data_IF_899932619718
#
_entry.id   IF_899932619718
#
_cell.length_a   1.000
_cell.length_b   1.000
_cell.length_c   1.000
_cell.angle_alpha   90.00
_cell.angle_beta   90.00
_cell.angle_gamma   90.00
#
_symmetry.space_group_name_H-M   'P 1'
#
loop_
_entity.id
_entity.type
_entity.pdbx_description
1 polymer ?
#
# COMPACT_ATOMS: atom_id res chain seq x y z
N UNK A 1 -6.03 24.36 32.19
CA UNK A 1 -4.28 24.57 31.38
C UNK A 1 -4.61 25.20 30.07
N UNK A 2 -3.94 26.73 30.30
CA UNK A 2 -3.93 27.21 29.02
C UNK A 2 -2.48 28.17 29.35
N UNK A 3 -2.11 28.10 28.10
CA UNK A 3 -0.77 28.93 27.91
C UNK A 3 0.13 28.58 26.84
N UNK A 4 -0.81 29.44 25.70
CA UNK A 4 -0.26 29.40 24.28
C UNK A 4 -1.57 29.98 23.33
N UNK A 5 -1.32 30.96 22.55
CA UNK A 5 -2.46 31.17 21.62
C UNK A 5 -2.87 30.36 21.32
N UNK A 6 -4.06 30.11 20.39
CA UNK A 6 -4.45 28.93 19.68
C UNK A 6 -3.65 28.35 18.51
N UNK A 7 -3.16 29.76 17.72
CA UNK A 7 -2.17 29.57 16.99
C UNK A 7 -1.04 28.98 17.13
N UNK A 8 -0.14 29.38 18.61
CA UNK A 8 1.00 28.68 18.92
C UNK A 8 0.45 27.10 19.37
N UNK A 9 -0.11 26.55 19.41
CA UNK A 9 -0.40 25.31 19.84
C UNK A 9 -0.55 24.45 18.14
N UNK A 10 -1.21 25.26 17.16
CA UNK A 10 -1.84 24.92 15.97
C UNK A 10 -0.40 24.47 15.27
N UNK A 11 0.52 26.04 15.52
CA UNK A 11 1.73 25.71 14.77
C UNK A 11 2.53 24.64 15.45
N UNK A 12 2.50 24.22 16.86
CA UNK A 12 3.46 23.15 17.52
C UNK A 12 2.99 22.07 17.06
N UNK A 13 1.71 21.47 16.76
CA UNK A 13 1.38 20.25 16.37
C UNK A 13 1.10 20.53 14.53
N UNK A 14 1.12 20.99 14.00
CA UNK A 14 0.84 21.46 12.76
C UNK A 14 2.31 21.66 11.97
N UNK A 15 3.08 22.22 12.24
CA UNK A 15 4.28 21.79 11.78
C UNK A 15 5.07 20.90 11.75
N UNK A 16 4.93 19.94 12.55
CA UNK A 16 5.41 18.68 12.79
C UNK A 16 4.77 17.36 11.65
N UNK A 17 3.93 17.78 11.68
CA UNK A 17 2.55 17.00 10.72
C UNK A 17 3.00 17.76 8.87
N UNK A 18 3.06 18.63 8.83
CA UNK A 18 3.22 19.14 7.55
C UNK A 18 4.88 18.84 7.22
N UNK A 19 6.01 18.83 7.96
CA UNK A 19 7.25 18.20 7.51
C UNK A 19 6.90 16.64 7.27
N UNK A 20 6.24 16.19 8.15
CA UNK A 20 5.74 14.63 8.06
C UNK A 20 5.12 14.29 6.68
N UNK A 21 4.15 14.80 6.47
CA UNK A 21 3.34 14.88 5.02
C UNK A 21 4.40 15.54 3.83
N UNK A 22 5.10 16.27 4.07
CA UNK A 22 6.09 16.50 3.07
C UNK A 22 7.02 15.43 2.83
N UNK A 23 8.13 15.06 3.70
CA UNK A 23 8.66 14.14 3.52
C UNK A 23 8.02 12.24 2.82
N UNK A 24 6.68 12.31 3.40
CA UNK A 24 6.38 10.93 2.72
C UNK A 24 6.16 11.58 1.03
N UNK A 25 5.80 12.96 0.93
CA UNK A 25 5.46 12.97 -0.77
C UNK A 25 6.84 13.21 -1.58
N UNK A 26 7.99 13.19 -1.06
CA UNK A 26 9.07 12.85 -1.32
C UNK A 26 9.61 11.99 -1.53
N UNK A 27 9.38 10.61 -0.38
CA UNK A 27 9.34 9.33 -0.43
C UNK A 27 8.87 8.77 -1.74
N UNK A 28 7.39 9.32 -2.29
CA UNK A 28 6.96 8.95 -3.04
C UNK A 28 7.50 9.09 -4.97
N UNK A 29 7.91 10.36 -4.65
CA UNK A 29 8.72 10.87 -5.90
C UNK A 29 9.88 10.25 -5.88
N UNK A 30 11.12 9.72 -5.16
CA UNK A 30 11.67 9.28 -4.88
C UNK A 30 12.02 7.57 -5.41
N UNK A 31 10.67 6.85 -4.69
CA UNK A 31 10.31 5.66 -4.82
C UNK A 31 9.79 5.59 -6.37
N UNK A 32 8.93 6.80 -7.18
CA UNK A 32 8.76 6.55 -8.45
C UNK A 32 10.10 6.77 -9.26
N UNK A 33 11.20 7.57 -9.14
CA UNK A 33 12.01 7.60 -9.60
C UNK A 33 12.87 6.44 -9.88
N UNK A 34 13.40 5.94 -8.56
CA UNK A 34 14.21 4.88 -8.68
C UNK A 34 13.56 3.57 -9.31
N UNK A 35 12.01 3.03 -9.00
CA UNK A 35 11.32 2.48 -9.31
C UNK A 35 11.67 2.58 -11.09
N UNK A 36 11.20 3.19 -11.50
CA UNK A 36 10.78 3.78 -12.86
C UNK A 36 11.89 3.44 -14.12
N UNK A 37 13.20 3.25 -13.45
CA UNK A 37 14.66 2.97 -13.78
C UNK A 37 15.09 1.73 -13.73
N UNK A 38 14.54 1.06 -13.04
CA UNK A 38 14.62 -0.49 -13.21
C UNK A 38 14.64 -1.30 -14.53
N UNK A 39 14.06 -0.60 -15.58
CA UNK A 39 14.06 -1.31 -16.73
C UNK A 39 12.24 -2.22 -16.46
N UNK A 40 11.52 -2.58 -17.86
CA UNK A 40 10.56 -3.05 -17.89
C UNK A 40 9.95 -4.15 -17.00
N UNK A 41 10.82 -4.94 -16.95
CA UNK A 41 10.61 -6.50 -16.08
C UNK A 41 10.53 -6.16 -15.14
N UNK A 42 10.89 -5.04 -14.34
CA UNK A 42 11.23 -4.81 -12.71
C UNK A 42 9.51 -3.92 -12.45
N UNK A 43 9.87 -3.30 -13.25
CA UNK A 43 8.43 -2.28 -13.23
C UNK A 43 6.91 -2.79 -13.05
N UNK A 44 6.94 -3.95 -14.07
CA UNK A 44 5.85 -5.41 -14.78
C UNK A 44 5.71 -5.94 -13.43
N UNK A 45 6.68 -6.13 -12.55
CA UNK A 45 6.52 -7.12 -11.61
C UNK A 45 5.38 -6.14 -10.71
N UNK A 46 6.31 -4.82 -9.86
CA UNK A 46 5.94 -4.06 -9.08
C UNK A 46 4.29 -3.19 -9.53
N UNK A 47 3.62 -3.17 -11.08
CA UNK A 47 2.50 -2.72 -11.13
C UNK A 47 1.45 -3.89 -10.88
N UNK A 48 1.60 -4.88 -10.69
CA UNK A 48 1.00 -6.54 -10.54
C UNK A 48 0.83 -5.88 -8.58
N UNK A 49 1.75 -5.74 -8.21
CA UNK A 49 2.13 -5.75 -6.55
C UNK A 49 1.16 -4.56 -6.09
N UNK A 50 0.96 -3.31 -6.77
CA UNK A 50 0.60 -2.15 -6.56
C UNK A 50 -0.82 -1.93 -6.19
N UNK A 51 -1.94 -3.12 -6.65
CA UNK A 51 -3.08 -3.00 -5.90
C UNK A 51 -3.17 -3.55 -4.26
N UNK A 52 -2.06 -4.51 -4.20
CA UNK A 52 -2.20 -5.40 -2.99
C UNK A 52 -1.78 -4.56 -2.30
N UNK A 53 -0.42 -4.02 -2.07
CA UNK A 53 0.00 -2.33 -1.47
C UNK A 53 -1.18 -1.39 -0.85
N UNK A 54 -2.23 -1.29 -1.77
CA UNK A 54 -3.17 0.18 -2.04
C UNK A 54 -4.30 -0.37 -0.89
N UNK A 55 -4.54 -1.99 -0.67
CA UNK A 55 -5.14 -2.66 -0.12
C UNK A 55 -4.97 -2.75 1.29
N UNK A 56 -3.86 -2.92 1.61
CA UNK A 56 -3.14 -3.13 3.25
C UNK A 56 -2.48 -1.49 3.62
N UNK A 57 -2.52 -0.31 2.65
CA UNK A 57 -2.38 1.09 3.34
C UNK A 57 -4.07 1.33 3.42
N UNK A 58 -4.88 1.31 2.67
CA UNK A 58 -5.97 1.47 3.15
C UNK A 58 -6.28 0.80 4.23
N UNK A 59 -6.31 -0.62 4.91
CA UNK A 59 -6.43 -1.17 6.21
C UNK A 59 -5.93 -0.29 6.97
N UNK A 60 -4.32 -0.33 7.12
CA UNK A 60 -3.63 0.82 7.74
C UNK A 60 -4.06 2.03 8.28
N UNK A 61 -4.57 2.62 7.07
CA UNK A 61 -6.00 3.71 7.55
C UNK A 61 -7.14 3.73 8.22
N UNK A 62 -7.58 2.38 7.57
CA UNK A 62 -8.63 1.91 8.71
C UNK A 62 -8.78 1.80 9.58
N UNK A 63 -7.99 1.16 10.20
CA UNK A 63 -7.87 1.10 11.70
C UNK A 63 -6.82 2.12 12.36
N UNK A 64 -5.88 2.57 11.74
CA UNK A 64 -5.01 3.45 12.49
C UNK A 64 -5.66 4.81 12.52
N UNK A 65 -6.20 5.65 11.73
CA UNK A 65 -6.98 6.66 11.38
C UNK A 65 -8.22 6.61 12.39
N UNK A 66 -9.29 5.67 12.09
CA UNK A 66 -10.12 5.27 12.28
C UNK A 66 -10.49 4.51 13.94
N UNK A 67 -9.58 4.22 14.22
CA UNK A 67 -9.77 4.38 15.63
C UNK A 67 -9.33 5.06 16.56
N UNK A 68 -8.21 5.97 15.77
CA UNK A 68 -8.25 7.84 16.79
C UNK A 68 -9.38 8.14 17.27
N UNK A 69 -10.67 8.03 17.13
CA UNK A 69 -11.90 9.21 17.28
C UNK A 69 -12.56 8.65 18.91
N UNK A 70 -12.67 7.14 18.76
CA UNK A 70 -13.07 6.51 20.36
C UNK A 70 -11.80 6.44 21.22
N UNK A 71 -10.11 6.32 20.94
CA UNK A 71 -9.52 6.72 21.98
C UNK A 71 -9.15 7.83 22.51
N UNK A 72 -9.57 8.85 21.65
CA UNK A 72 -9.72 10.47 21.96
C UNK A 72 -10.86 10.77 22.73
N UNK A 73 -11.88 10.06 22.17
CA UNK A 73 -13.09 9.86 23.59
C UNK A 73 -12.27 9.41 24.79
N UNK A 74 -12.05 8.11 25.08
CA UNK A 74 -11.73 7.64 25.90
C UNK A 74 -10.45 8.52 26.97
N UNK A 75 -9.93 8.85 25.87
CA UNK A 75 -8.67 9.99 27.03
C UNK A 75 -9.20 10.99 27.39
N UNK A 76 -10.00 11.52 26.55
CA UNK A 76 -10.80 12.79 26.66
C UNK A 76 -11.58 12.88 28.48
N UNK A 77 -12.21 11.79 28.38
CA UNK A 77 -13.01 11.20 29.81
C UNK A 77 -12.21 10.98 30.84
N UNK A 78 -10.68 10.57 30.41
CA UNK A 78 -10.01 10.35 31.95
C UNK A 78 -9.51 8.86 32.06
N UNK A 79 -10.09 8.11 30.88
CA UNK A 79 -10.06 6.66 30.97
C UNK A 79 -8.70 6.64 30.01
N UNK A 80 -7.66 6.38 30.47
CA UNK A 80 -6.58 5.86 29.88
C UNK A 80 -6.82 4.43 30.05
N UNK A 81 -6.79 3.56 30.54
CA UNK A 81 -6.91 2.50 30.88
C UNK A 81 -7.93 1.63 29.24
N UNK A 82 -9.25 2.06 29.22
CA UNK A 82 -9.84 1.88 28.27
C UNK A 82 -9.23 2.17 26.90
N UNK A 83 -8.84 3.71 27.00
CA UNK A 83 -8.08 4.19 25.80
C UNK A 83 -6.89 3.17 25.09
N UNK A 84 -6.02 2.39 26.04
CA UNK A 84 -4.83 1.14 25.87
C UNK A 84 -5.86 0.20 25.35
N UNK A 85 -6.50 -0.25 26.60
CA UNK A 85 -7.27 -1.15 25.77
C UNK A 85 -7.98 -1.82 23.77
N UNK A 86 -8.31 -0.21 23.91
CA UNK A 86 -9.50 0.04 23.01
C UNK A 86 -8.09 0.03 21.58
N UNK A 87 -7.23 0.31 21.81
CA UNK A 87 -6.01 0.89 20.57
C UNK A 87 -4.62 -0.63 20.32
N UNK A 88 -4.92 -1.08 21.93
CA UNK A 88 -4.26 -2.67 21.48
C UNK A 88 -4.79 -3.44 20.82
N UNK A 89 -6.49 -3.47 20.56
CA UNK A 89 -7.28 -4.31 20.46
C UNK A 89 -7.27 -3.70 19.01
N UNK A 90 -7.80 -2.20 18.31
CA UNK A 90 -7.64 -2.04 17.38
C UNK A 90 -6.65 -2.38 15.76
N UNK A 91 -5.28 -2.53 16.83
CA UNK A 91 -3.96 -2.65 15.80
C UNK A 91 -3.58 -3.99 16.03
N UNK A 92 -4.12 -5.12 17.38
CA UNK A 92 -4.45 -6.73 16.58
C UNK A 92 -5.52 -6.64 15.18
N UNK A 93 -6.65 -6.57 16.14
CA UNK A 93 -7.45 -6.75 14.92
C UNK A 93 -7.06 -5.80 13.24
N UNK A 94 -6.53 -4.82 13.18
CA UNK A 94 -5.67 -4.28 12.02
C UNK A 94 -4.54 -4.76 11.36
N UNK A 95 -3.81 -5.89 12.24
CA UNK A 95 -2.04 -6.65 12.10
C UNK A 95 -3.44 -7.61 11.22
N UNK A 96 -4.21 -8.63 12.00
CA UNK A 96 -5.07 -9.79 11.30
C UNK A 96 -6.01 -9.31 10.38
N UNK A 97 -6.39 -8.52 9.84
CA UNK A 97 -6.85 -8.31 8.61
C UNK A 97 -6.18 -8.00 7.64
N UNK A 98 -4.83 -7.23 7.93
CA UNK A 98 -3.58 -6.93 6.78
C UNK A 98 -3.46 -8.44 6.51
N UNK A 99 -2.84 -9.34 8.10
CA UNK A 99 -2.16 -10.93 7.41
C UNK A 99 -3.16 -11.51 6.37
N UNK A 100 -4.96 -11.18 7.02
CA UNK A 100 -5.74 -12.29 5.97
C UNK A 100 -5.62 -11.76 4.73
N UNK A 101 -5.34 -10.51 4.20
CA UNK A 101 -5.42 -9.78 3.12
C UNK A 101 -4.19 -10.18 2.31
N UNK A 102 -3.33 -10.65 2.70
CA UNK A 102 -2.26 -11.24 2.20
C UNK A 102 -2.23 -12.52 2.32
N UNK A 103 -2.68 -13.27 2.52
CA UNK A 103 -2.66 -14.80 2.51
C UNK A 103 -4.04 -14.77 2.01
N UNK A 104 -4.91 -14.55 1.73
CA UNK A 104 -6.14 -15.10 1.18
C UNK A 104 -6.09 -14.82 -0.39
N UNK A 105 -5.30 -14.39 -1.15
CA UNK A 105 -4.85 -13.90 -2.42
C UNK A 105 -3.93 -14.85 -2.61
N UNK A 106 -3.28 -15.65 -2.22
CA UNK A 106 -2.02 -16.28 -2.16
C UNK A 106 -2.15 -17.95 -1.99
N UNK A 107 -2.90 -18.50 -2.31
CA UNK A 107 -3.07 -19.77 -1.53
C UNK A 107 -1.49 -20.41 -1.44
N UNK A 108 -1.75 -20.66 -0.20
CA UNK A 108 -0.02 -21.89 0.20
C UNK A 108 0.09 -23.18 -1.05
N UNK A 109 -0.31 -23.14 -1.97
CA UNK A 109 -0.54 -24.56 -2.89
C UNK A 109 -0.18 -23.41 -4.23
N UNK A 110 0.68 -23.03 -4.40
CA UNK A 110 1.20 -22.53 -5.84
C UNK A 110 2.98 -22.62 -6.08
N UNK A 111 3.52 -23.14 -4.86
CA UNK A 111 4.83 -23.98 -4.73
C UNK A 111 5.03 -25.13 -6.20
N UNK A 112 4.11 -25.33 -7.04
CA UNK A 112 4.13 -26.74 -8.65
C UNK A 112 5.11 -25.59 -9.60
N UNK A 113 6.22 -25.62 -9.87
CA UNK A 113 6.85 -24.84 -10.83
C UNK A 113 6.37 -25.59 -12.09
N UNK A 114 5.23 -25.04 -12.38
CA UNK A 114 4.83 -25.55 -13.87
C UNK A 114 5.78 -25.49 -14.76
N UNK A 115 6.74 -26.45 -15.11
CA UNK A 115 7.55 -26.80 -15.84
C UNK A 115 6.87 -26.91 -17.22
N UNK A 116 6.02 -26.31 -17.91
CA UNK A 116 5.50 -27.01 -19.21
C UNK A 116 6.53 -26.54 -20.41
N UNK A 117 7.18 -27.75 -20.99
CA UNK A 117 8.08 -26.98 -22.02
C UNK A 117 7.57 -26.06 -22.53
N UNK A 118 7.52 -25.23 -23.43
CA UNK A 118 7.08 -24.47 -23.98
C UNK A 118 7.07 -25.25 -25.73
N UNK A 119 6.02 -25.86 -25.96
CA UNK A 119 5.39 -26.79 -27.07
C UNK A 119 5.15 -25.86 -28.03
N UNK A 120 6.04 -25.33 -28.90
CA UNK A 120 5.80 -24.44 -30.44
C UNK A 120 4.61 -24.69 -30.56
N UNK A 121 3.35 -23.88 -30.15
CA UNK A 121 2.07 -23.90 -31.27
C UNK A 121 2.76 -22.81 -32.45
N UNK A 122 3.26 -22.96 -33.62
CA UNK A 122 3.75 -22.33 -34.68
C UNK A 122 2.36 -21.23 -34.41
N UNK A 123 2.94 -20.09 -34.66
CA UNK A 123 1.96 -18.96 -35.21
C UNK A 123 1.56 -19.14 -36.49
N UNK A 124 0.19 -18.96 -37.23
CA UNK A 124 0.12 -19.12 -37.84
C UNK A 124 0.45 -18.03 -38.64
N UNK A 125 1.04 -18.27 -39.99
CA UNK A 125 1.44 -17.00 -41.35
C UNK A 125 0.63 -16.19 -41.59
N UNK A 126 0.46 -15.03 -41.12
CA UNK A 126 -0.50 -14.30 -41.68
C UNK A 126 -0.49 -14.30 -43.21
N UNK A 127 -1.26 -15.28 -44.13
CA UNK A 127 -0.77 -15.74 -45.60
C UNK A 127 -1.63 -14.09 -45.80
N UNK A 128 -0.96 -12.93 -45.80
CA UNK A 128 -1.35 -11.66 -46.30
C UNK A 128 -0.73 -10.57 -47.54
N UNK A 129 0.72 -11.51 -48.15
CA UNK A 129 0.83 -10.85 -48.96
C UNK A 129 1.46 -11.87 -49.98
N UNK A 130 1.04 -12.05 -51.67
CA UNK A 130 1.15 -12.51 -52.13
C UNK A 130 1.85 -11.45 -53.60
N UNK A 131 1.84 -10.27 -52.92
CA UNK A 131 2.51 -9.41 -54.01
C UNK A 131 3.68 -8.36 -53.97
N UNK A 132 4.46 -9.11 -53.46
CA UNK A 132 5.94 -8.48 -53.38
C UNK A 132 6.76 -9.57 -53.67
N UNK A 133 6.95 -10.43 -54.54
CA UNK A 133 8.15 -11.27 -55.10
C UNK A 133 8.22 -11.15 -56.11
N UNK A 134 7.94 -10.00 -57.28
CA UNK A 134 8.06 -9.45 -58.23
C UNK A 134 8.10 -8.24 -58.70
N UNK A 135 9.25 -7.67 -58.28
CA UNK A 135 9.77 -6.16 -58.33
C UNK A 135 11.32 -6.26 -58.10
#
# INVERSE_FOLDING_TARGET
MGEGSVAAALARLGLPALVGMMVSALYGVVDAYFVGGLGTGHVGAIAVFFPIAQVLVGLGLAFGVGAASPIFRLLGGGDSKGAGRFASTALLSGLLAGAVAVFFPFPPDASEPERRPFRGHAFPTPTFFPALRRA
#
